data_IF_617256639361
#
_entry.id   IF_617256639361
#
_cell.length_a   1.000
_cell.length_b   1.000
_cell.length_c   1.000
_cell.angle_alpha   90.00
_cell.angle_beta   90.00
_cell.angle_gamma   90.00
#
_symmetry.space_group_name_H-M   'P 1'
#
loop_
_entity.id
_entity.type
_entity.pdbx_description
1 polymer ?
#
# COMPACT_ATOMS: atom_id res chain seq x y z
N UNK A 1 13.51 10.13 -0.98
CA UNK A 1 12.79 9.22 -0.75
C UNK A 1 11.24 9.79 -0.78
N UNK A 2 10.42 9.10 -1.18
CA UNK A 2 8.68 9.67 -1.04
C UNK A 2 7.94 8.72 -0.81
N UNK A 3 6.59 9.10 -0.07
CA UNK A 3 5.76 8.26 -0.12
C UNK A 3 4.74 8.17 -1.31
N UNK A 4 4.70 6.72 -1.95
CA UNK A 4 3.86 6.51 -2.88
C UNK A 4 2.53 5.43 -2.59
N UNK A 5 3.09 5.13 -1.68
CA UNK A 5 1.64 4.09 -1.52
C UNK A 5 1.22 4.09 0.41
N UNK A 6 -0.20 3.70 0.32
CA UNK A 6 -0.88 2.86 2.06
C UNK A 6 -1.19 1.69 1.62
N UNK A 7 -0.45 0.73 2.29
CA UNK A 7 -1.08 -0.62 2.30
C UNK A 7 -1.76 -0.79 3.35
N UNK A 8 -3.10 -1.28 3.32
CA UNK A 8 -4.60 -1.32 4.44
C UNK A 8 -4.62 -2.96 4.06
N UNK A 9 -4.57 -3.63 5.19
CA UNK A 9 -4.37 -5.04 5.39
C UNK A 9 -5.68 -5.11 5.84
N UNK A 10 -6.41 -6.19 4.68
CA UNK A 10 -8.15 -6.72 4.77
C UNK A 10 -7.96 -7.97 5.37
N UNK A 11 -8.88 -8.78 5.84
CA UNK A 11 -9.15 -10.39 6.02
C UNK A 11 -9.55 -11.04 4.38
N UNK A 12 -10.67 -10.12 3.85
CA UNK A 12 -11.09 -10.54 2.04
C UNK A 12 -11.45 -9.06 1.72
N UNK A 13 -11.07 -9.10 0.33
CA UNK A 13 -10.95 -8.16 -0.40
C UNK A 13 -12.07 -7.63 -1.28
N UNK A 14 -13.38 -8.74 -1.04
CA UNK A 14 -14.66 -8.44 -1.90
C UNK A 14 -15.07 -8.11 -0.81
N UNK A 15 -15.10 -8.59 0.04
CA UNK A 15 -16.20 -7.86 1.21
C UNK A 15 -15.65 -6.43 1.95
N UNK A 16 -14.57 -5.99 1.59
CA UNK A 16 -13.70 -4.57 1.94
C UNK A 16 -14.12 -3.77 0.84
N UNK A 17 -14.07 -4.02 -0.05
CA UNK A 17 -14.07 -2.99 -1.77
C UNK A 17 -15.50 -2.21 -1.91
N UNK A 18 -15.99 -2.61 -1.44
CA UNK A 18 -17.39 -1.80 -1.69
C UNK A 18 -17.75 -0.76 -0.74
N UNK A 19 -16.63 -0.69 0.73
CA UNK A 19 -16.41 0.46 1.18
C UNK A 19 -15.35 1.63 0.66
N UNK A 20 -14.87 1.22 0.36
CA UNK A 20 -13.87 1.98 -0.62
C UNK A 20 -14.31 2.81 -1.47
N UNK A 21 -15.05 1.62 -2.58
CA UNK A 21 -15.82 2.01 -4.31
C UNK A 21 -17.22 2.45 -4.04
N UNK A 22 -18.30 2.30 -3.37
CA UNK A 22 -19.25 2.59 -3.26
C UNK A 22 -19.11 3.81 -1.97
N UNK A 23 -18.90 3.35 -0.88
CA UNK A 23 -19.09 4.45 0.37
C UNK A 23 -18.21 5.69 0.21
N UNK A 24 -16.66 5.23 -0.59
CA UNK A 24 -15.65 6.49 -0.84
C UNK A 24 -15.78 6.86 -1.72
N UNK A 25 -16.24 6.54 -2.53
CA UNK A 25 -16.02 7.10 -4.36
C UNK A 25 -14.81 7.11 -4.86
N UNK A 26 -13.62 5.73 -4.01
CA UNK A 26 -12.74 5.56 -4.66
C UNK A 26 -12.81 4.95 -6.26
N UNK A 27 -11.93 4.90 -7.05
CA UNK A 27 -11.90 4.27 -8.04
C UNK A 27 -10.55 2.95 -8.18
N UNK A 28 -10.69 1.80 -8.58
CA UNK A 28 -9.99 0.97 -8.85
C UNK A 28 -9.05 0.92 -10.13
N UNK A 29 -7.41 1.15 -9.54
CA UNK A 29 -6.84 1.34 -10.05
C UNK A 29 -6.36 -0.02 -10.92
N UNK A 30 -5.72 -0.97 -10.16
CA UNK A 30 -5.75 -2.93 -10.57
C UNK A 30 -5.81 -3.16 -9.71
N UNK A 31 -6.15 -4.80 -10.12
CA UNK A 31 -6.20 -5.87 -9.42
C UNK A 31 -5.41 -7.40 -9.69
N UNK A 32 -5.06 -8.00 -9.23
CA UNK A 32 -4.31 -9.45 -8.39
C UNK A 32 -5.21 -10.34 -8.15
N UNK A 33 -5.77 -10.64 -8.67
CA UNK A 33 -7.02 -11.90 -7.80
C UNK A 33 -7.26 -11.61 -7.00
N UNK A 34 -7.69 -11.93 -6.05
CA UNK A 34 -8.36 -11.72 -4.76
C UNK A 34 -6.83 -11.07 -3.60
N UNK A 35 -6.22 -11.13 -3.78
CA UNK A 35 -5.11 -10.83 -3.13
C UNK A 35 -4.30 -9.50 -2.82
N UNK A 36 -4.72 -8.48 -4.13
CA UNK A 36 -4.60 -7.01 -3.87
C UNK A 36 -5.70 -6.56 -4.95
N UNK A 37 -6.16 -5.10 -4.44
CA UNK A 37 -6.31 -4.40 -5.35
C UNK A 37 -5.86 -2.86 -4.98
N UNK A 38 -5.55 -1.93 -5.72
CA UNK A 38 -5.33 -0.64 -5.93
C UNK A 38 -6.01 -0.04 -6.21
N UNK A 39 -6.46 1.38 -4.95
CA UNK A 39 -7.45 1.77 -5.80
C UNK A 39 -6.78 3.24 -5.63
N UNK A 40 -7.33 4.16 -6.49
CA UNK A 40 -7.17 5.44 -6.50
C UNK A 40 -7.52 6.76 -5.12
N UNK A 41 -6.42 6.64 -4.47
CA UNK A 41 -6.46 7.73 -3.55
C UNK A 41 -5.74 8.99 -3.81
N UNK A 42 -5.77 10.11 -5.08
CA UNK A 42 -5.40 10.55 -5.40
C UNK A 42 -3.78 10.90 -5.59
N UNK A 43 -2.68 11.47 -4.50
CA UNK A 43 -1.70 11.66 -4.25
C UNK A 43 -0.86 10.23 -3.97
N UNK A 44 -2.11 9.23 -3.50
CA UNK A 44 -1.50 7.98 -3.30
C UNK A 44 -1.92 6.79 -3.65
N UNK A 45 -1.21 5.67 -4.37
CA UNK A 45 -1.84 4.86 -3.94
C UNK A 45 -2.72 4.05 -2.60
N UNK A 46 -3.89 3.54 -2.80
CA UNK A 46 -4.39 2.71 -1.58
C UNK A 46 -4.62 1.16 -1.66
N UNK A 47 -3.27 0.24 -1.53
CA UNK A 47 -3.00 -0.74 -1.57
C UNK A 47 -4.04 -1.87 -0.49
N UNK A 48 -5.07 -2.72 -1.24
CA UNK A 48 -6.36 -3.19 -0.47
C UNK A 48 -5.19 -4.96 -0.48
N UNK A 49 -4.46 -5.53 0.59
CA UNK A 49 -3.68 -6.52 0.32
C UNK A 49 -4.49 -7.68 1.44
N UNK A 50 -4.71 -9.13 1.19
CA UNK A 50 -4.91 -10.10 1.40
C UNK A 50 -3.66 -11.42 1.55
N UNK A 51 -4.12 -12.31 2.30
CA UNK A 51 -3.65 -13.69 2.39
C UNK A 51 -2.11 -13.23 2.17
N UNK A 52 -1.57 -14.10 1.36
CA UNK A 52 -0.19 -13.89 1.30
C UNK A 52 0.23 -12.68 0.69
N UNK A 53 -0.40 -11.45 -0.15
CA UNK A 53 -0.15 -10.29 -0.17
C UNK A 53 -0.05 -9.19 1.13
N UNK A 54 -0.78 -9.75 2.47
CA UNK A 54 -0.84 -9.36 3.45
C UNK A 54 0.76 -9.43 4.24
N UNK A 55 1.56 -8.45 4.31
CA UNK A 55 2.86 -8.54 4.34
C UNK A 55 2.93 -7.54 5.65
N UNK A 56 1.57 -6.55 6.50
CA UNK A 56 1.81 -5.81 7.18
C UNK A 56 0.02 -6.11 8.03
N UNK A 57 0.33 -6.24 9.24
CA UNK A 57 -0.59 -6.51 10.07
C UNK A 57 -1.26 -5.15 10.54
N UNK A 58 -1.10 -4.12 10.41
CA UNK A 58 -1.96 -2.72 10.65
C UNK A 58 -1.66 -1.94 9.20
N UNK A 59 -2.28 -0.91 9.12
CA UNK A 59 -1.92 0.18 7.71
C UNK A 59 -0.84 0.68 7.77
N UNK A 60 0.00 0.10 6.74
CA UNK A 60 1.57 1.12 6.87
C UNK A 60 1.75 1.84 5.54
N UNK A 61 2.77 2.62 5.15
CA UNK A 61 3.02 3.77 4.45
C UNK A 61 4.44 3.08 3.74
N UNK A 62 4.27 3.02 2.61
CA UNK A 62 5.58 2.69 1.43
C UNK A 62 6.19 3.90 1.38
N UNK A 63 7.65 3.64 1.63
CA UNK A 63 8.71 4.97 0.74
C UNK A 63 8.90 4.33 -0.22
N UNK A 64 9.20 5.17 -1.42
CA UNK A 64 9.85 4.45 -2.48
C UNK A 64 11.41 5.42 -2.45
N UNK A 65 12.65 4.62 -2.57
CA UNK A 65 13.81 5.50 -2.21
C UNK A 65 14.29 5.20 -3.25
N UNK A 66 15.18 6.17 -3.94
CA UNK A 66 16.41 6.20 -5.25
C UNK A 66 17.31 5.09 -5.46
N UNK A 67 18.08 4.57 -6.53
CA UNK A 67 18.82 3.62 -6.51
C UNK A 67 19.82 4.34 -5.82
N UNK A 68 19.91 5.28 -6.25
CA UNK A 68 21.22 6.46 -5.74
C UNK A 68 21.49 6.90 -4.24
N UNK A 69 19.95 6.76 -3.39
CA UNK A 69 20.36 6.86 -2.01
C UNK A 69 20.65 6.22 -1.34
N UNK A 70 21.93 6.40 -0.96
CA UNK A 70 22.27 4.86 -0.09
C UNK A 70 21.90 5.72 1.47
N UNK A 71 21.05 4.66 1.28
CA UNK A 71 20.02 4.63 2.79
C UNK A 71 20.80 4.21 4.19
N UNK A 72 21.78 2.91 3.33
CA UNK A 72 22.42 1.95 4.27
C UNK A 72 23.96 2.96 5.05
N UNK A 73 24.34 3.40 4.11
CA UNK A 73 25.78 4.55 4.70
C UNK A 73 25.34 5.73 6.03
N UNK A 74 23.94 5.86 5.76
CA UNK A 74 23.91 6.73 6.83
C UNK A 74 23.61 6.17 8.53
N UNK A 75 22.95 4.71 8.40
CA UNK A 75 22.61 4.24 9.65
C UNK A 75 23.81 3.78 10.31
N UNK A 76 25.00 3.28 9.79
CA UNK A 76 26.59 3.00 10.15
C UNK A 76 27.33 4.50 11.05
N UNK A 77 26.84 5.12 10.32
CA UNK A 77 27.66 6.69 11.23
C UNK A 77 27.05 6.92 12.27
N UNK A 78 25.95 6.54 13.18
CA UNK A 78 25.48 6.85 14.23
C UNK A 78 25.20 6.04 15.76
N UNK A 79 26.20 5.03 14.98
CA UNK A 79 26.42 4.10 16.25
C UNK A 79 27.89 3.79 16.41
#
# INVERSE_FOLDING_TARGET
MKISMLLYPVDDINTALPLFVDGLGMNVKFRDGERYRALDGGPLTIALVAGDERIVERVALTLRVDGNDDLYARRWRAS
#
